data_IF_229964630371
#
_entry.id   IF_229964630371
#
_cell.length_a   1.000
_cell.length_b   1.000
_cell.length_c   1.000
_cell.angle_alpha   90.00
_cell.angle_beta   90.00
_cell.angle_gamma   90.00
#
_symmetry.space_group_name_H-M   'P 1'
#
loop_
_entity.id
_entity.type
_entity.pdbx_description
1 polymer ?
#
# COMPACT_ATOMS: atom_id res chain seq x y z
N UNK A 1 8.11 18.46 -0.64
CA UNK A 1 7.67 17.67 -1.32
C UNK A 1 8.44 16.21 -1.03
N UNK A 2 7.98 15.21 -0.54
CA UNK A 2 8.12 13.98 -0.60
C UNK A 2 7.35 12.77 -1.59
N UNK A 3 8.60 12.22 -2.08
CA UNK A 3 8.29 10.67 -2.97
C UNK A 3 8.17 9.53 -2.22
N UNK A 4 6.79 9.19 -2.50
CA UNK A 4 7.13 7.65 -2.19
C UNK A 4 6.77 6.96 -3.46
N UNK A 5 7.63 6.18 -3.70
CA UNK A 5 8.18 4.93 -4.72
C UNK A 5 7.50 3.89 -4.45
N UNK A 6 6.31 3.43 -4.35
CA UNK A 6 6.09 2.35 -4.83
C UNK A 6 6.03 1.20 -5.49
N UNK A 7 6.98 0.33 -5.88
CA UNK A 7 6.27 -0.58 -6.89
C UNK A 7 5.52 -1.99 -6.44
N UNK A 8 4.47 -2.51 -7.01
CA UNK A 8 4.19 -3.32 -6.63
C UNK A 8 3.79 -4.79 -7.48
N UNK A 9 5.05 -5.36 -6.16
CA UNK A 9 5.81 -6.72 -6.89
C UNK A 9 4.68 -7.69 -6.36
N UNK A 10 4.24 -7.89 -7.77
CA UNK A 10 3.14 -9.32 -7.20
C UNK A 10 3.81 -10.63 -7.04
N UNK A 11 4.03 -10.60 -5.58
CA UNK A 11 4.60 -12.09 -5.21
C UNK A 11 2.82 -12.69 -4.80
N UNK A 12 2.46 -13.62 -5.96
CA UNK A 12 1.55 -14.75 -5.34
C UNK A 12 2.14 -15.42 -4.01
N UNK A 13 2.04 -14.78 -2.71
CA UNK A 13 2.51 -15.11 -1.51
C UNK A 13 0.98 -16.40 -1.13
N UNK A 14 1.11 -17.15 -0.98
CA UNK A 14 0.09 -17.84 -0.25
C UNK A 14 -0.02 -17.36 1.51
N UNK A 15 -0.28 -16.06 1.26
CA UNK A 15 -0.03 -15.58 2.50
C UNK A 15 -1.89 -14.91 2.90
N UNK A 16 -2.92 -15.53 3.72
CA UNK A 16 -3.78 -14.92 3.86
C UNK A 16 -3.26 -13.31 5.13
N UNK A 17 -4.41 -12.17 5.26
CA UNK A 17 -4.06 -11.09 6.08
C UNK A 17 -4.50 -11.55 7.39
N UNK A 18 -3.31 -11.54 8.12
CA UNK A 18 -3.63 -11.39 9.89
C UNK A 18 -3.65 -9.74 10.16
N UNK A 19 -5.06 -9.02 8.90
CA UNK A 19 -5.07 -7.85 9.62
C UNK A 19 -6.63 -7.90 10.46
N UNK A 20 -6.80 -8.32 11.74
CA UNK A 20 -7.55 -8.83 12.69
C UNK A 20 -8.76 -7.23 12.75
N UNK A 21 -9.56 -7.67 12.02
CA UNK A 21 -10.78 -6.43 12.29
C UNK A 21 -11.56 -7.44 13.48
N UNK A 22 -11.82 -6.23 14.13
CA UNK A 22 -12.20 -6.60 15.41
C UNK A 22 -13.76 -7.33 15.73
N UNK A 23 -14.46 -7.08 14.94
CA UNK A 23 -15.77 -7.70 15.02
C UNK A 23 -15.80 -9.35 14.03
N UNK A 24 -14.81 -9.68 13.30
CA UNK A 24 -15.19 -10.46 12.25
C UNK A 24 -13.77 -10.48 11.39
N UNK A 25 -13.21 -11.78 11.94
CA UNK A 25 -12.27 -12.33 10.75
C UNK A 25 -12.01 -11.85 9.39
N UNK A 26 -12.21 -11.28 8.90
CA UNK A 26 -12.68 -10.96 7.84
C UNK A 26 -11.22 -10.33 7.07
N UNK A 27 -10.86 -10.72 5.64
CA UNK A 27 -10.03 -10.13 4.77
C UNK A 27 -10.04 -8.24 4.54
N UNK A 28 -9.70 -7.67 5.13
CA UNK A 28 -9.46 -6.11 4.77
C UNK A 28 -9.26 -5.62 3.26
N UNK A 29 -10.23 -5.79 2.36
CA UNK A 29 -10.14 -5.50 1.13
C UNK A 29 -11.28 -4.09 0.74
N UNK A 30 -11.94 -3.69 1.44
CA UNK A 30 -13.24 -2.96 1.02
C UNK A 30 -13.59 -1.26 1.52
N UNK A 31 -12.41 -0.68 1.74
CA UNK A 31 -12.25 0.56 2.17
C UNK A 31 -13.01 1.51 0.85
N UNK A 32 -14.37 1.72 1.01
CA UNK A 32 -14.57 2.69 -0.67
C UNK A 32 -14.27 3.67 -0.64
N UNK A 33 -13.71 4.27 -1.84
CA UNK A 33 -13.26 5.59 -2.38
C UNK A 33 -14.25 6.74 -2.14
N UNK A 34 -13.95 7.75 -1.54
CA UNK A 34 -14.57 9.07 -0.49
C UNK A 34 -15.21 9.62 -2.04
N UNK A 35 -14.69 9.18 -3.04
CA UNK A 35 -15.87 10.16 -4.89
C UNK A 35 -16.15 8.69 -5.11
N UNK A 36 -16.73 8.94 -5.94
CA UNK A 36 -17.61 8.02 -6.94
C UNK A 36 -16.70 7.34 -7.66
N UNK A 37 -16.76 6.27 -8.51
CA UNK A 37 -15.60 5.79 -9.05
C UNK A 37 -15.34 5.78 -10.67
N UNK A 38 -16.34 6.63 -10.92
CA UNK A 38 -16.63 7.01 -12.04
C UNK A 38 -15.97 8.80 -12.40
N UNK A 39 -15.51 9.50 -11.05
CA UNK A 39 -14.60 10.56 -11.20
C UNK A 39 -13.00 10.40 -11.17
N UNK A 40 -13.05 8.75 -10.89
CA UNK A 40 -11.78 8.58 -10.58
C UNK A 40 -10.67 8.29 -11.90
N UNK A 41 -9.87 9.02 -12.35
CA UNK A 41 -8.99 8.55 -13.33
C UNK A 41 -8.07 7.17 -12.92
N UNK A 42 -8.64 6.08 -13.08
CA UNK A 42 -8.15 4.64 -12.95
C UNK A 42 -8.06 4.18 -14.34
N UNK A 43 -6.71 3.84 -14.51
CA UNK A 43 -6.92 2.81 -15.66
C UNK A 43 -7.82 1.40 -15.67
N UNK A 44 -7.39 0.42 -16.93
CA UNK A 44 -8.48 -0.43 -17.17
C UNK A 44 -8.09 -1.46 -15.68
N UNK A 45 -6.45 -1.55 -15.25
CA UNK A 45 -6.22 -2.44 -14.55
C UNK A 45 -6.58 -2.41 -12.94
N UNK A 46 -6.35 -1.28 -13.29
CA UNK A 46 -7.26 -0.30 -11.38
C UNK A 46 -8.62 -0.77 -11.51
N UNK A 47 -9.39 -0.61 -12.37
CA UNK A 47 -10.41 -1.30 -12.11
C UNK A 47 -10.72 -2.57 -11.93
N UNK A 48 -10.36 -3.35 -12.82
CA UNK A 48 -10.09 -4.59 -12.77
C UNK A 48 -9.97 -5.43 -11.44
N UNK A 49 -8.74 -4.57 -10.71
CA UNK A 49 -8.11 -4.63 -9.62
C UNK A 49 -9.27 -4.50 -8.53
N UNK A 50 -9.81 -3.31 -8.43
CA UNK A 50 -11.00 -3.09 -7.43
C UNK A 50 -11.91 -3.80 -7.91
N UNK A 51 -12.57 -4.26 -8.75
CA UNK A 51 -13.24 -5.06 -9.16
C UNK A 51 -13.10 -6.53 -8.40
N UNK A 52 -11.84 -7.27 -8.07
CA UNK A 52 -11.33 -8.27 -7.23
C UNK A 52 -11.22 -7.77 -5.94
N UNK A 53 -11.68 -7.05 -5.55
CA UNK A 53 -11.58 -6.52 -4.46
C UNK A 53 -9.93 -6.18 -3.77
N UNK A 54 -9.42 -5.37 -4.43
CA UNK A 54 -8.00 -4.84 -4.30
C UNK A 54 -8.37 -3.70 -3.49
N UNK A 55 -7.60 -3.12 -2.53
CA UNK A 55 -7.36 -1.91 -1.48
C UNK A 55 -7.37 -0.98 -1.84
N UNK A 56 -8.66 -0.06 -2.06
CA UNK A 56 -8.36 1.76 -2.36
C UNK A 56 -7.18 2.42 -1.58
N UNK A 57 -6.88 2.01 -1.00
CA UNK A 57 -5.95 2.99 -0.14
C UNK A 57 -4.13 2.64 -1.00
N UNK A 58 -4.11 1.90 -2.26
CA UNK A 58 -2.57 2.52 -2.58
C UNK A 58 -2.72 2.91 -3.90
N UNK A 59 -4.35 3.48 -4.69
CA UNK A 59 -4.68 4.00 -5.97
C UNK A 59 -4.64 5.77 -6.15
N UNK A 60 -3.78 6.05 -5.20
CA UNK A 60 -3.37 7.49 -4.81
C UNK A 60 -5.04 8.87 -4.90
N UNK A 61 -5.78 7.95 -4.17
CA UNK A 61 -7.55 8.37 -4.02
C UNK A 61 -7.91 8.86 -2.46
N UNK A 62 -8.38 9.48 -1.85
CA UNK A 62 -8.90 9.41 -0.71
C UNK A 62 -9.96 8.72 -0.90
N UNK A 63 -10.41 8.26 0.43
CA UNK A 63 -10.98 6.59 1.21
C UNK A 63 -12.01 6.76 2.24
N UNK A 64 -13.24 6.19 2.14
CA UNK A 64 -14.15 6.75 3.54
C UNK A 64 -13.11 6.14 4.60
N UNK A 65 -12.62 6.33 5.63
CA UNK A 65 -11.62 6.26 7.05
C UNK A 65 -11.95 5.34 7.84
N UNK A 66 -13.51 5.55 7.96
CA UNK A 66 -14.13 5.10 9.18
C UNK A 66 -13.99 3.48 9.06
N UNK A 67 -13.86 3.08 8.12
CA UNK A 67 -13.93 1.50 7.42
C UNK A 67 -12.77 1.09 7.34
N UNK A 68 -11.59 2.05 8.23
CA UNK A 68 -10.15 1.30 8.06
C UNK A 68 -9.71 0.36 9.33
N UNK A 69 -9.17 -0.84 9.16
CA UNK A 69 -9.13 -1.43 10.57
C UNK A 69 -8.32 -0.94 11.50
N UNK A 70 -8.49 -1.08 12.49
CA UNK A 70 -8.62 -0.33 13.85
C UNK A 70 -7.40 -1.51 14.60
N UNK A 71 -7.24 -2.58 14.16
CA UNK A 71 -6.35 -3.62 14.85
C UNK A 71 -5.03 -4.15 13.59
N UNK A 72 -3.96 -4.40 13.83
CA UNK A 72 -2.56 -5.20 13.22
C UNK A 72 -2.29 -6.33 14.38
N UNK A 73 -1.61 -7.14 13.65
CA UNK A 73 -1.22 -7.99 14.69
C UNK A 73 0.10 -8.19 13.45
N UNK A 74 1.26 -7.90 14.70
CA UNK A 74 2.83 -8.01 14.46
C UNK A 74 3.54 -9.08 14.41
N UNK A 75 3.93 -9.96 13.49
CA UNK A 75 4.13 -10.77 13.24
C UNK A 75 5.88 -10.88 13.24
N UNK A 76 6.70 -9.85 13.61
CA UNK A 76 7.91 -9.86 13.73
C UNK A 76 8.63 -10.58 15.32
N UNK A 77 7.42 -10.82 16.29
CA UNK A 77 7.61 -11.63 17.52
C UNK A 77 8.44 -10.59 18.55
N UNK A 78 9.45 -10.65 19.46
CA UNK A 78 9.76 -9.99 20.22
C UNK A 78 10.63 -8.57 19.52
N UNK A 79 10.50 -8.59 18.75
CA UNK A 79 11.66 -7.55 17.67
C UNK A 79 10.64 -5.75 17.71
N UNK A 80 11.57 -5.05 18.11
CA UNK A 80 11.33 -3.43 18.48
C UNK A 80 10.43 -3.23 17.00
N UNK A 81 9.12 -2.78 17.04
CA UNK A 81 8.64 -2.13 15.89
C UNK A 81 9.57 -0.88 15.04
N UNK A 82 9.56 -1.05 13.43
CA UNK A 82 9.79 0.09 12.71
C UNK A 82 9.02 1.24 12.55
N UNK A 83 9.15 2.31 12.40
CA UNK A 83 9.03 3.18 11.57
C UNK A 83 7.69 3.17 11.05
N UNK A 84 7.98 2.14 10.10
CA UNK A 84 6.85 1.32 8.74
C UNK A 84 7.33 0.54 8.91
N UNK A 85 5.70 -0.28 9.03
CA UNK A 85 5.37 -1.57 8.62
C UNK A 85 4.42 -1.68 7.17
N UNK A 86 5.26 -2.13 6.64
CA UNK A 86 5.04 -2.31 4.94
C UNK A 86 3.98 -3.25 4.76
N UNK A 87 2.99 -3.84 4.05
CA UNK A 87 2.56 -4.96 3.66
C UNK A 87 1.57 -4.45 2.30
N UNK A 88 0.62 -5.02 2.08
CA UNK A 88 -0.46 -4.65 1.24
C UNK A 88 -1.31 -2.85 1.51
N UNK A 89 -0.47 -2.64 2.87
CA UNK A 89 -0.74 -1.33 3.18
C UNK A 89 0.01 -0.74 3.62
N UNK A 90 0.64 0.30 3.93
CA UNK A 90 1.75 1.18 4.85
C UNK A 90 1.29 1.66 5.96
N UNK A 91 1.34 0.96 7.09
CA UNK A 91 1.18 1.57 8.99
C UNK A 91 2.92 2.17 8.89
N UNK A 92 2.01 3.28 9.30
CA UNK A 92 3.26 4.30 10.23
C UNK A 92 3.47 4.86 11.74
N UNK A 93 4.54 5.12 12.36
CA UNK A 93 4.71 5.63 13.94
C UNK A 93 3.83 7.08 13.42
N UNK A 94 3.97 7.49 14.73
CA UNK A 94 2.97 8.39 15.11
C UNK A 94 3.90 9.80 14.75
N UNK A 95 5.47 9.65 15.08
CA UNK A 95 6.33 10.04 14.39
C UNK A 95 6.80 10.41 12.97
N UNK A 96 6.40 9.74 12.23
CA UNK A 96 6.46 9.60 10.88
C UNK A 96 5.69 10.20 10.04
N UNK A 97 4.10 10.14 10.86
CA UNK A 97 2.95 10.50 10.14
C UNK A 97 2.86 12.37 10.62
N UNK A 98 3.44 12.64 11.46
CA UNK A 98 3.93 14.03 12.09
C UNK A 98 4.68 15.06 11.08
N UNK A 99 5.83 13.96 10.69
CA UNK A 99 7.06 14.02 10.07
C UNK A 99 5.73 14.58 8.28
N UNK A 100 5.50 13.71 7.94
CA UNK A 100 4.61 13.38 6.46
C UNK A 100 4.02 14.89 6.89
N UNK A 101 3.12 15.46 7.50
CA UNK A 101 2.20 16.18 7.69
C UNK A 101 2.41 17.58 7.65
N UNK A 102 3.77 17.40 8.59
CA UNK A 102 4.27 18.68 8.70
C UNK A 102 4.52 19.52 7.43
N UNK A 103 5.64 18.23 6.33
CA UNK A 103 5.85 18.76 5.11
C UNK A 103 4.71 18.42 4.07
N UNK A 104 3.34 18.03 4.03
CA UNK A 104 2.77 17.75 3.39
C UNK A 104 0.91 18.08 3.86
N UNK A 105 0.69 19.17 4.57
CA UNK A 105 -0.75 18.95 5.39
C UNK A 105 -1.65 19.30 4.42
N UNK A 106 -2.55 18.23 5.20
CA UNK A 106 -3.90 17.91 4.55
C UNK A 106 -4.01 17.07 3.12
N UNK A 107 -2.35 16.90 3.09
CA UNK A 107 -2.78 16.07 1.39
C UNK A 107 -2.58 14.39 1.30
N UNK A 108 -2.17 13.67 2.90
CA UNK A 108 -2.64 12.59 2.35
C UNK A 108 -3.63 11.72 3.87
N UNK A 109 -4.16 10.73 3.91
CA UNK A 109 -5.14 10.57 4.83
C UNK A 109 -4.12 9.39 6.28
N UNK A 110 -4.51 9.82 7.16
CA UNK A 110 -4.11 8.87 7.97
C UNK A 110 -5.20 8.56 9.02
N UNK A 111 -5.13 6.94 9.38
CA UNK A 111 -5.72 6.22 10.31
C UNK A 111 -5.71 5.66 10.87
N UNK A 112 -5.91 5.27 12.37
CA UNK A 112 -5.53 5.25 13.66
C UNK A 112 -5.49 3.75 13.66
N UNK A 113 -4.55 2.78 14.03
CA UNK A 113 -4.23 1.24 13.65
C UNK A 113 -3.20 0.76 14.96
N UNK A 114 -4.24 0.19 16.00
CA UNK A 114 -3.38 -0.51 17.33
C UNK A 114 -2.71 -1.48 16.83
N UNK A 115 -1.15 -1.77 17.28
CA UNK A 115 -0.83 -2.77 17.02
C UNK A 115 -0.66 -3.40 18.59
N UNK A 116 -0.69 -5.11 17.84
CA UNK A 116 -0.93 -6.20 18.74
C UNK A 116 0.31 -7.16 18.16
N UNK A 117 0.94 -7.51 19.55
CA UNK A 117 1.96 -8.78 19.30
C UNK A 117 1.46 -10.10 19.64
N UNK A 118 1.91 -11.38 18.96
CA UNK A 118 1.29 -12.46 19.24
C UNK A 118 1.08 -12.79 20.70
N UNK A 119 1.91 -12.62 21.42
CA UNK A 119 2.15 -13.19 23.38
C UNK A 119 1.53 -12.36 23.87
N UNK A 120 1.03 -10.78 23.55
CA UNK A 120 0.76 -9.88 24.17
C UNK A 120 -0.83 -9.76 24.36
N UNK A 121 -1.85 -9.99 24.78
CA UNK A 121 -3.23 -9.81 24.74
C UNK A 121 -3.89 -7.70 24.40
N UNK A 122 -2.56 -7.25 24.98
CA UNK A 122 -3.27 -5.62 24.88
C UNK A 122 -2.44 -4.91 23.65
N UNK A 123 -2.75 -4.14 22.89
CA UNK A 123 -1.79 -3.22 22.11
C UNK A 123 -0.41 -2.78 22.71
N UNK A 124 0.20 -2.59 21.84
CA UNK A 124 1.81 -2.14 22.13
C UNK A 124 1.77 -1.06 21.45
N UNK A 125 1.52 -0.34 20.67
CA UNK A 125 1.73 0.71 20.10
C UNK A 125 0.49 1.31 19.10
N UNK A 126 0.45 2.69 19.38
CA UNK A 126 -0.49 3.29 17.79
C UNK A 126 0.22 3.67 17.17
N UNK A 127 -0.24 2.81 15.41
CA UNK A 127 0.42 3.22 14.28
C UNK A 127 -0.74 4.10 13.56
N UNK A 128 -0.52 4.30 12.33
CA UNK A 128 -1.52 5.07 11.13
C UNK A 128 -1.42 4.40 10.24
N UNK A 129 -2.21 3.88 9.32
CA UNK A 129 -2.28 3.66 7.70
C UNK A 129 -2.27 4.85 7.32
N UNK A 130 -0.67 4.73 6.01
CA UNK A 130 -0.89 6.08 5.25
C UNK A 130 -1.48 6.01 4.00
N UNK A 131 -2.59 6.66 3.69
CA UNK A 131 -2.96 6.80 2.66
C UNK A 131 -2.30 7.74 1.64
N UNK A 132 -1.74 7.59 0.35
CA UNK A 132 -1.33 8.49 -0.04
C UNK A 132 -2.25 9.05 -1.03
N UNK A 133 -2.42 10.76 -1.03
CA UNK A 133 -3.72 10.91 -1.66
C UNK A 133 -3.34 11.41 -3.17
N UNK A 134 -2.04 11.81 -3.35
CA UNK A 134 -1.80 12.46 -4.43
C UNK A 134 -0.49 11.65 -5.48
N UNK A 135 -0.76 10.87 -5.62
CA UNK A 135 -0.20 9.80 -6.89
C UNK A 135 -0.04 10.62 -7.91
N UNK A 136 0.93 10.55 -8.30
CA UNK A 136 1.34 11.00 -10.03
C UNK A 136 1.88 10.04 -11.04
N UNK A 137 1.39 9.64 -12.09
CA UNK A 137 2.43 9.28 -12.90
C UNK A 137 3.64 9.27 -13.40
N UNK A 138 4.73 9.12 -12.53
CA UNK A 138 5.93 9.65 -12.46
C UNK A 138 7.42 8.75 -13.09
N UNK A 139 6.77 7.51 -13.41
CA UNK A 139 7.84 6.29 -13.72
C UNK A 139 7.71 6.64 -15.32
N UNK A 140 9.12 6.71 -16.19
CA UNK A 140 9.39 6.86 -17.41
C UNK A 140 9.63 5.38 -18.01
N UNK A 141 8.80 5.03 -18.91
CA UNK A 141 9.25 3.74 -18.77
C UNK A 141 10.42 3.48 -19.93
N UNK A 142 10.76 4.69 -20.50
CA UNK A 142 11.92 4.88 -21.45
C UNK A 142 12.93 4.88 -21.03
N UNK A 143 13.18 5.72 -20.01
CA UNK A 143 14.01 5.94 -19.31
C UNK A 143 14.68 5.28 -17.88
N UNK A 144 13.23 4.88 -17.28
CA UNK A 144 13.78 3.65 -16.13
C UNK A 144 14.15 2.76 -16.29
N UNK A 145 14.78 1.84 -15.40
CA UNK A 145 15.16 0.28 -15.81
C UNK A 145 14.08 -0.44 -14.94
N UNK A 146 13.22 -0.40 -15.37
CA UNK A 146 11.85 -1.11 -14.68
C UNK A 146 11.74 -2.04 -15.51
N UNK A 147 11.97 -3.25 -14.98
CA UNK A 147 11.28 -4.34 -15.53
C UNK A 147 9.47 -4.90 -15.03
N UNK A 148 8.91 -4.37 -16.65
CA UNK A 148 7.46 -4.70 -16.32
C UNK A 148 6.39 -6.23 -16.25
N UNK A 149 6.18 -7.08 -15.36
CA UNK A 149 5.45 -8.17 -15.31
C UNK A 149 4.75 -8.30 -16.35
N UNK A 150 3.70 -7.23 -17.00
CA UNK A 150 3.48 -7.26 -18.35
C UNK A 150 3.71 -6.08 -19.40
N UNK A 151 3.39 -5.75 -20.72
CA UNK A 151 3.46 -4.59 -21.29
C UNK A 151 2.67 -3.34 -20.44
N UNK A 152 3.83 -2.21 -20.00
CA UNK A 152 3.13 -1.06 -19.38
C UNK A 152 2.35 -0.31 -20.08
N UNK A 153 2.65 -0.19 -21.92
CA UNK A 153 1.76 0.84 -22.65
C UNK A 153 0.42 0.00 -23.24
N UNK A 154 0.12 -1.28 -23.43
CA UNK A 154 -0.60 -1.91 -23.32
C UNK A 154 -1.20 -1.29 -21.51
N UNK A 155 -2.85 -1.21 -21.79
CA UNK A 155 -3.53 -0.48 -20.94
C UNK A 155 -3.86 -2.17 -19.36
N UNK A 156 -2.95 -3.07 -20.24
CA UNK A 156 -3.11 -4.09 -18.80
C UNK A 156 -1.71 -4.41 -18.11
N UNK A 157 -0.73 -3.46 -17.69
CA UNK A 157 0.40 -3.61 -17.42
C UNK A 157 0.31 -4.27 -15.87
N UNK A 158 0.57 -5.10 -15.07
CA UNK A 158 0.44 -5.99 -14.12
C UNK A 158 1.03 -6.00 -12.67
N UNK A 159 2.35 -5.28 -12.98
CA UNK A 159 3.62 -5.22 -12.04
C UNK A 159 4.68 -4.80 -12.39
N UNK A 160 5.72 -4.15 -11.68
CA UNK A 160 7.13 -4.12 -12.09
C UNK A 160 7.85 -4.77 -10.73
N UNK A 161 8.72 -5.16 -10.97
CA UNK A 161 9.72 -6.09 -9.96
C UNK A 161 10.88 -4.72 -10.26
N UNK A 162 11.82 -4.74 -9.28
CA UNK A 162 12.85 -4.13 -9.28
C UNK A 162 13.66 -5.80 -8.84
N UNK A 163 14.34 -6.13 -9.65
CA UNK A 163 15.26 -7.23 -10.31
C UNK A 163 16.87 -6.95 -10.78
N UNK A 164 18.16 -7.47 -10.21
CA UNK A 164 18.83 -7.46 -10.33
C UNK A 164 19.56 -7.80 -11.72
N UNK A 165 20.69 -6.98 -11.84
CA UNK A 165 21.72 -7.14 -13.44
C UNK A 165 21.59 -8.44 -13.44
N UNK A 166 21.26 -8.95 -14.63
CA UNK A 166 21.74 -10.24 -15.20
C UNK A 166 22.47 -9.70 -16.23
N UNK A 167 23.61 -10.42 -16.70
CA UNK A 167 24.13 -10.33 -17.36
C UNK A 167 23.78 -9.91 -19.14
N UNK A 168 23.81 -8.33 -19.57
CA UNK A 168 24.13 -8.66 -21.06
C UNK A 168 24.27 -9.47 -21.46
N UNK A 169 24.53 -10.59 -22.06
CA UNK A 169 25.38 -11.34 -23.51
C UNK A 169 24.61 -10.74 -24.37
N UNK A 170 25.03 -9.94 -24.96
CA UNK A 170 25.34 -9.31 -26.19
C UNK A 170 25.37 -10.61 -27.31
N UNK A 171 24.80 -11.48 -27.78
CA UNK A 171 24.87 -12.13 -29.04
C UNK A 171 24.54 -10.83 -30.49
N UNK A 172 25.76 -11.61 -31.48
CA UNK A 172 25.66 -10.55 -32.48
C UNK A 172 24.52 -10.47 -33.49
#
# INVERSE_FOLDING_TARGET
MVYFVSCRDVYEYPVYPTFLDVSDDTAWNRVPFEQAPETLTLNAVEREFIAKGATAMEHGYRVIGDEAPRKMLWEGGDRDLPEIIQRNCIAISLRLRDLIEQYEPGLHQFFPVEIFKAREGQAVATYYWLNVCNRIDSIDPERSNVYWKANYLAQSARSCDFGQVEERTLNA
#
